data_IF_982105268045
#
_entry.id   IF_982105268045
#
_cell.length_a   1.000
_cell.length_b   1.000
_cell.length_c   1.000
_cell.angle_alpha   90.00
_cell.angle_beta   90.00
_cell.angle_gamma   90.00
#
_symmetry.space_group_name_H-M   'P 1'
#
loop_
_entity.id
_entity.type
_entity.pdbx_description
1 polymer ?
#
# COMPACT_ATOMS: atom_id res chain seq x y z
N UNK A 1 8.20 47.62 69.71
CA UNK A 1 9.45 47.36 68.82
C UNK A 1 8.70 46.70 67.67
N UNK A 2 8.03 46.41 67.25
CA UNK A 2 7.99 45.20 66.36
C UNK A 2 7.22 45.45 64.62
N UNK A 3 7.10 46.84 64.89
CA UNK A 3 6.28 46.65 63.65
C UNK A 3 7.73 47.43 62.53
N UNK A 4 8.17 47.98 63.29
CA UNK A 4 9.54 48.85 62.44
C UNK A 4 10.26 47.74 61.67
N UNK A 5 10.54 46.51 62.34
CA UNK A 5 11.29 45.30 62.00
C UNK A 5 10.15 44.85 60.49
N UNK A 6 9.12 44.61 60.83
CA UNK A 6 8.38 44.09 59.56
C UNK A 6 8.30 45.07 58.36
N UNK A 7 8.42 46.06 58.48
CA UNK A 7 8.48 47.29 57.38
C UNK A 7 9.74 47.31 56.45
N UNK A 8 10.93 47.09 56.95
CA UNK A 8 12.13 47.08 57.76
C UNK A 8 12.18 45.94 56.24
N UNK A 9 11.92 44.66 56.52
CA UNK A 9 11.55 43.50 56.38
C UNK A 9 11.12 43.32 54.87
N UNK A 10 9.66 44.39 54.72
CA UNK A 10 9.21 43.99 53.72
C UNK A 10 9.59 44.92 52.59
N UNK A 11 10.77 46.02 52.75
CA UNK A 11 11.15 46.84 52.21
C UNK A 11 12.71 46.05 51.46
N UNK A 12 13.23 45.41 52.56
CA UNK A 12 14.32 44.84 52.02
C UNK A 12 13.79 43.97 50.97
N UNK A 13 12.91 42.84 51.58
CA UNK A 13 12.49 41.90 50.59
C UNK A 13 11.95 42.47 49.16
N UNK A 14 11.03 43.69 48.98
CA UNK A 14 10.52 44.37 47.54
C UNK A 14 11.57 44.54 47.04
N UNK A 15 13.22 44.87 47.95
CA UNK A 15 14.57 45.75 46.89
C UNK A 15 15.17 43.91 46.67
N UNK A 16 15.28 43.08 47.26
CA UNK A 16 15.78 41.81 46.81
C UNK A 16 15.20 40.87 45.54
N UNK A 17 13.90 41.34 45.59
CA UNK A 17 12.99 40.39 44.55
C UNK A 17 13.29 41.29 43.76
N UNK A 18 13.43 42.86 43.40
CA UNK A 18 13.58 43.53 42.43
C UNK A 18 14.75 43.58 41.82
N UNK A 19 15.68 43.24 42.75
CA UNK A 19 17.27 43.22 42.44
C UNK A 19 17.23 42.10 41.22
N UNK A 20 16.67 40.88 42.53
CA UNK A 20 16.94 39.45 41.43
C UNK A 20 16.08 39.43 40.25
N UNK A 21 14.85 39.78 39.81
CA UNK A 21 13.98 39.60 38.88
C UNK A 21 15.17 40.83 37.86
N UNK A 22 15.45 42.06 37.98
CA UNK A 22 16.38 42.90 37.69
C UNK A 22 17.46 41.88 36.96
N UNK A 23 18.16 41.14 37.16
CA UNK A 23 19.76 40.54 36.98
C UNK A 23 19.10 39.31 35.83
N UNK A 24 18.15 38.72 36.42
CA UNK A 24 17.12 37.12 35.59
C UNK A 24 16.69 38.03 34.17
N UNK A 25 16.52 39.31 34.32
CA UNK A 25 15.80 39.56 32.82
C UNK A 25 17.03 40.10 31.91
N UNK A 26 18.56 40.26 32.62
CA UNK A 26 19.64 40.73 31.98
C UNK A 26 20.26 39.48 31.08
N UNK A 27 20.46 38.25 32.13
CA UNK A 27 20.31 36.92 31.76
C UNK A 27 19.25 35.77 30.61
N UNK A 28 17.98 36.52 30.47
CA UNK A 28 17.46 36.16 29.50
C UNK A 28 17.89 36.94 28.15
N UNK A 29 17.93 38.40 28.05
CA UNK A 29 18.27 38.53 27.27
C UNK A 29 19.65 38.15 26.69
N UNK A 30 20.35 38.08 27.07
CA UNK A 30 21.78 37.67 26.78
C UNK A 30 21.78 36.16 25.97
N UNK A 31 21.03 35.16 26.86
CA UNK A 31 20.79 33.79 26.30
C UNK A 31 20.35 34.14 24.97
N UNK A 32 18.98 35.35 24.52
CA UNK A 32 18.61 35.48 23.74
C UNK A 32 19.34 35.75 22.30
N UNK A 33 20.37 36.72 22.81
CA UNK A 33 21.56 36.96 21.84
C UNK A 33 22.20 36.33 21.69
N UNK A 34 23.07 35.07 22.15
CA UNK A 34 23.65 34.40 22.24
C UNK A 34 22.67 32.76 21.23
N UNK A 35 21.98 32.81 21.30
CA UNK A 35 20.96 32.43 20.60
C UNK A 35 20.85 32.54 19.26
N UNK A 36 20.72 34.06 18.89
CA UNK A 36 20.81 34.71 17.36
C UNK A 36 22.19 34.30 17.26
N UNK A 37 22.97 34.65 17.62
CA UNK A 37 24.35 34.92 17.22
C UNK A 37 24.64 33.24 16.79
N UNK A 38 23.97 31.84 17.51
CA UNK A 38 24.43 30.55 17.46
C UNK A 38 23.34 30.21 16.25
N UNK A 39 22.35 30.94 15.71
CA UNK A 39 21.82 30.68 14.56
C UNK A 39 22.04 31.40 13.48
N UNK A 40 22.87 32.53 13.72
CA UNK A 40 23.82 32.96 12.04
C UNK A 40 24.15 32.28 10.92
N UNK A 41 24.84 30.97 10.85
CA UNK A 41 25.60 30.09 10.36
C UNK A 41 24.00 29.69 9.96
N UNK A 42 22.98 29.03 9.61
CA UNK A 42 21.85 29.00 8.98
C UNK A 42 21.02 29.92 8.00
N UNK A 43 21.61 30.77 8.29
CA UNK A 43 21.51 32.16 7.43
C UNK A 43 22.58 33.16 6.64
N UNK A 44 23.79 32.46 6.21
CA UNK A 44 24.48 32.51 5.69
C UNK A 44 23.95 31.41 4.41
N UNK A 45 25.01 32.56 3.58
CA UNK A 45 25.06 31.62 2.21
C UNK A 45 25.45 30.75 1.87
N UNK A 46 24.43 29.70 0.84
CA UNK A 46 25.17 28.05 0.91
C UNK A 46 26.63 28.04 0.96
N UNK A 47 26.54 29.14 -0.32
CA UNK A 47 28.73 28.53 -0.62
C UNK A 47 29.66 29.15 1.01
N UNK A 48 29.24 29.34 1.76
CA UNK A 48 30.40 29.19 2.62
C UNK A 48 30.13 28.28 3.68
N UNK A 49 28.84 27.85 3.59
CA UNK A 49 28.96 26.04 4.32
C UNK A 49 29.38 24.69 3.94
N UNK A 50 29.08 25.12 2.27
CA UNK A 50 29.84 24.05 1.68
C UNK A 50 31.51 23.91 2.10
N UNK A 51 32.16 25.08 2.09
CA UNK A 51 33.68 25.55 2.32
C UNK A 51 34.00 24.91 3.85
N UNK A 52 33.07 24.86 5.04
CA UNK A 52 33.57 24.77 5.97
C UNK A 52 33.52 23.50 6.28
N UNK A 53 32.72 21.69 5.92
CA UNK A 53 32.95 21.15 6.15
C UNK A 53 31.89 20.03 5.84
N UNK A 54 30.99 20.31 4.80
CA UNK A 54 29.97 19.57 4.16
C UNK A 54 28.75 19.14 5.16
N UNK A 55 27.99 18.05 4.21
CA UNK A 55 26.65 18.51 5.45
C UNK A 55 26.36 17.51 6.63
N UNK A 56 27.43 16.81 6.93
CA UNK A 56 27.78 15.99 8.25
C UNK A 56 28.03 16.84 9.34
N UNK A 57 29.08 18.23 9.26
CA UNK A 57 29.33 19.14 10.54
C UNK A 57 28.19 19.79 10.64
N UNK A 58 27.72 20.50 9.44
CA UNK A 58 26.43 21.11 9.60
C UNK A 58 25.38 20.37 10.76
N UNK A 59 25.20 18.92 10.07
CA UNK A 59 24.30 17.94 11.13
C UNK A 59 24.72 17.76 12.40
N UNK A 60 26.00 17.91 12.37
CA UNK A 60 26.82 17.83 13.91
C UNK A 60 26.42 18.80 14.76
N UNK A 61 26.55 20.18 14.14
CA UNK A 61 26.00 21.23 14.78
C UNK A 61 24.59 20.98 14.69
N UNK A 62 23.79 21.24 13.91
CA UNK A 62 22.22 20.97 14.10
C UNK A 62 21.81 20.08 15.40
N UNK A 63 22.63 18.94 15.49
CA UNK A 63 22.68 18.16 16.74
C UNK A 63 22.98 18.39 18.31
N UNK A 64 23.63 19.24 18.16
CA UNK A 64 24.24 19.93 19.12
C UNK A 64 23.67 21.20 19.97
N UNK A 65 23.51 21.80 18.57
CA UNK A 65 23.19 23.53 19.30
C UNK A 65 21.75 23.40 19.28
N UNK A 66 20.66 22.89 18.87
CA UNK A 66 19.30 23.00 18.64
C UNK A 66 18.83 22.78 20.23
N UNK A 67 19.24 21.40 20.67
CA UNK A 67 18.96 21.24 22.11
C UNK A 67 19.53 21.81 23.11
N UNK A 68 20.52 22.57 22.88
CA UNK A 68 21.26 23.97 24.04
C UNK A 68 20.07 24.94 23.54
N UNK A 69 19.82 24.75 22.53
CA UNK A 69 19.04 26.24 22.54
C UNK A 69 17.62 26.36 22.78
N UNK A 70 16.70 24.75 23.03
CA UNK A 70 15.55 24.15 23.31
C UNK A 70 15.95 24.75 24.75
N UNK A 71 16.43 24.02 25.27
CA UNK A 71 16.84 23.83 26.82
C UNK A 71 17.05 25.45 27.16
N UNK A 72 17.72 26.06 27.03
CA UNK A 72 18.51 27.33 27.61
C UNK A 72 16.96 28.31 27.31
N UNK A 73 16.58 28.53 26.03
CA UNK A 73 15.44 29.42 25.93
C UNK A 73 14.17 28.95 26.57
N UNK A 74 13.77 27.34 27.02
CA UNK A 74 12.80 27.23 27.98
C UNK A 74 13.08 27.71 29.60
N UNK A 75 14.40 27.61 30.04
CA UNK A 75 14.50 27.59 31.55
C UNK A 75 14.54 29.48 31.36
N UNK A 76 14.60 30.14 30.23
CA UNK A 76 14.73 31.63 30.52
C UNK A 76 14.04 32.02 28.92
N UNK A 77 12.74 32.09 29.35
CA UNK A 77 11.72 32.68 27.78
C UNK A 77 12.09 33.88 27.70
N UNK A 78 12.55 34.40 26.84
CA UNK A 78 12.05 36.33 26.30
C UNK A 78 11.07 36.62 26.37
N UNK A 79 10.65 38.37 27.01
CA UNK A 79 9.73 38.89 27.42
C UNK A 79 8.66 38.85 26.03
N UNK A 80 9.45 38.96 24.78
CA UNK A 80 8.30 39.10 24.06
C UNK A 80 7.63 37.80 22.88
N UNK A 81 7.97 36.91 23.44
CA UNK A 81 7.54 35.49 23.29
C UNK A 81 6.04 35.76 23.63
N UNK A 82 5.57 35.86 24.81
CA UNK A 82 3.96 35.85 25.43
C UNK A 82 3.27 37.00 24.57
N UNK A 83 4.08 37.88 24.18
CA UNK A 83 3.19 39.19 23.42
C UNK A 83 2.85 37.87 21.47
N UNK A 84 3.92 37.54 21.21
CA UNK A 84 4.01 37.07 19.88
C UNK A 84 3.07 35.94 19.95
N UNK A 85 3.42 35.19 21.16
CA UNK A 85 2.44 33.98 21.15
C UNK A 85 0.97 34.55 20.81
N UNK A 86 0.45 35.46 21.96
CA UNK A 86 -0.97 36.59 21.15
C UNK A 86 -1.40 37.03 20.16
N UNK A 87 -0.26 37.48 19.75
CA UNK A 87 -0.93 38.24 18.43
C UNK A 87 -0.84 36.78 17.19
N UNK A 88 -0.16 36.07 17.50
CA UNK A 88 -0.12 34.62 16.60
C UNK A 88 -1.61 33.82 16.98
N UNK A 89 -2.18 33.98 18.47
CA UNK A 89 -3.27 33.23 18.35
C UNK A 89 -4.40 34.27 17.80
N UNK A 90 -4.56 35.37 17.61
CA UNK A 90 -4.92 36.74 16.95
C UNK A 90 -5.02 36.10 15.30
N UNK A 91 -4.16 36.25 14.67
CA UNK A 91 -4.01 36.05 13.33
C UNK A 91 -4.46 34.71 12.95
N UNK A 92 -4.12 33.31 13.78
CA UNK A 92 -4.78 32.10 13.97
C UNK A 92 -6.47 31.97 13.86
N UNK A 93 -6.78 32.87 15.06
CA UNK A 93 -8.76 33.25 15.09
C UNK A 93 -8.82 34.28 14.07
N UNK A 94 -8.50 35.13 13.31
CA UNK A 94 -8.80 35.85 12.66
C UNK A 94 -8.97 35.04 10.86
N UNK A 95 -7.58 34.28 10.63
CA UNK A 95 -7.46 33.71 9.71
C UNK A 95 -8.62 32.17 9.86
N UNK A 96 -8.90 31.56 10.82
CA UNK A 96 -9.61 30.17 10.95
C UNK A 96 -11.06 30.57 9.78
N UNK A 97 -11.76 31.55 9.89
CA UNK A 97 -12.97 31.74 9.49
C UNK A 97 -12.70 31.89 7.08
N UNK A 98 -12.07 32.68 6.82
CA UNK A 98 -11.45 32.71 5.96
C UNK A 98 -11.21 31.46 5.11
N UNK A 99 -10.25 30.67 6.05
CA UNK A 99 -9.75 29.38 5.50
C UNK A 99 -10.71 28.30 5.85
N UNK A 100 -11.85 28.17 6.46
CA UNK A 100 -12.88 27.81 6.72
C UNK A 100 -13.45 27.48 5.33
N UNK A 101 -13.79 28.63 4.74
CA UNK A 101 -14.48 29.10 3.51
C UNK A 101 -13.96 29.01 2.35
N UNK A 102 -12.43 29.24 2.36
CA UNK A 102 -11.58 28.93 1.27
C UNK A 102 -11.45 27.08 1.11
N UNK A 103 -11.57 26.65 2.05
CA UNK A 103 -11.43 25.26 2.07
C UNK A 103 -13.17 24.31 1.80
N UNK A 104 -14.03 25.29 1.85
CA UNK A 104 -15.49 24.79 1.60
C UNK A 104 -15.66 24.49 0.17
N UNK A 105 -15.22 26.28 -0.37
CA UNK A 105 -14.96 26.66 -2.01
C UNK A 105 -14.06 25.06 -2.95
N UNK A 106 -12.56 24.99 -2.55
CA UNK A 106 -12.08 23.77 -2.70
C UNK A 106 -12.55 22.28 -2.57
N UNK A 107 -13.28 22.25 -1.79
CA UNK A 107 -14.54 21.15 -1.34
C UNK A 107 -15.59 20.68 -2.40
N UNK A 108 -15.98 21.96 -2.53
CA UNK A 108 -17.36 22.26 -3.40
C UNK A 108 -16.76 22.12 -4.59
N UNK A 109 -15.63 22.82 -5.03
CA UNK A 109 -14.71 22.75 -6.42
C UNK A 109 -14.28 21.00 -6.77
N UNK A 110 -14.12 20.32 -6.01
CA UNK A 110 -13.58 18.86 -5.99
C UNK A 110 -14.67 18.07 -5.90
N UNK A 111 -16.10 18.18 -5.35
CA UNK A 111 -16.70 17.52 -5.49
C UNK A 111 -17.27 16.88 -7.04
N UNK A 112 -17.30 17.98 -8.05
CA UNK A 112 -17.56 16.84 -9.36
C UNK A 112 -16.39 15.94 -10.15
N UNK A 113 -15.35 16.35 -9.13
CA UNK A 113 -13.72 15.72 -9.80
C UNK A 113 -13.97 14.17 -8.96
N UNK A 114 -14.45 14.11 -7.91
CA UNK A 114 -14.35 12.85 -7.10
C UNK A 114 -15.68 11.86 -7.41
N UNK A 115 -16.55 12.68 -8.37
CA UNK A 115 -17.69 12.18 -8.85
C UNK A 115 -17.34 11.12 -10.26
N UNK A 116 -16.22 12.24 -10.60
CA UNK A 116 -15.49 11.50 -12.54
C UNK A 116 -14.75 10.39 -11.42
N UNK A 117 -13.71 10.33 -10.69
CA UNK A 117 -13.10 9.79 -9.94
C UNK A 117 -13.49 8.54 -9.95
N UNK A 118 -14.88 7.95 -8.95
CA UNK A 118 -16.00 7.23 -8.82
C UNK A 118 -15.95 6.34 -10.10
N UNK A 119 -16.63 7.28 -11.09
CA UNK A 119 -17.22 6.59 -12.36
C UNK A 119 -15.92 5.69 -13.15
N UNK A 120 -14.87 6.57 -12.87
CA UNK A 120 -13.82 5.95 -13.82
C UNK A 120 -13.56 4.95 -12.62
N UNK A 121 -13.58 4.67 -11.60
CA UNK A 121 -13.36 3.49 -10.68
C UNK A 121 -14.21 2.01 -10.91
N UNK A 122 -15.57 2.67 -11.31
CA UNK A 122 -16.81 1.39 -11.71
C UNK A 122 -16.39 1.12 -12.54
N UNK A 123 -15.83 1.72 -14.23
CA UNK A 123 -15.45 1.19 -15.21
C UNK A 123 -13.71 0.27 -15.12
N UNK A 124 -14.11 -0.55 -14.28
CA UNK A 124 -12.84 -1.64 -13.73
C UNK A 124 -11.95 -1.44 -15.31
N UNK A 125 -12.30 -2.29 -16.56
CA UNK A 125 -11.77 -2.40 -17.10
C UNK A 125 -10.56 -1.09 -17.65
N UNK A 126 -11.48 -0.44 -18.41
CA UNK A 126 -11.53 0.82 -18.70
C UNK A 126 -9.72 1.32 -17.76
N UNK A 127 -10.72 1.48 -16.36
CA UNK A 127 -9.36 2.11 -15.30
C UNK A 127 -7.92 1.37 -15.53
N UNK A 128 -8.14 -0.10 -15.57
CA UNK A 128 -6.73 -1.24 -15.62
C UNK A 128 -6.15 -0.76 -16.98
N UNK A 129 -6.71 -0.79 -18.42
CA UNK A 129 -5.90 -0.41 -19.34
C UNK A 129 -5.44 0.74 -19.34
N UNK A 130 -5.73 1.96 -19.03
CA UNK A 130 -5.58 3.03 -18.93
C UNK A 130 -4.04 3.48 -18.07
N UNK A 131 -4.39 2.53 -17.22
CA UNK A 131 -3.35 2.70 -16.09
C UNK A 131 -1.70 1.87 -16.43
N UNK A 132 -2.47 0.23 -17.30
CA UNK A 132 -1.31 -0.21 -18.06
C UNK A 132 -0.49 0.29 -18.73
N UNK A 133 -1.36 1.19 -19.71
CA UNK A 133 -0.90 1.89 -20.82
C UNK A 133 0.03 2.92 -20.39
N UNK A 134 -0.43 3.86 -18.65
CA UNK A 134 0.24 5.17 -18.81
C UNK A 134 1.34 4.66 -18.00
N UNK A 135 1.89 3.09 -17.50
CA UNK A 135 2.61 2.89 -16.80
C UNK A 135 3.72 2.41 -17.80
N UNK A 136 3.25 1.64 -18.83
CA UNK A 136 4.21 1.21 -19.95
C UNK A 136 4.74 2.65 -20.91
N UNK A 137 4.02 3.10 -21.18
CA UNK A 137 4.65 4.51 -21.60
C UNK A 137 5.90 4.98 -20.94
N UNK A 138 5.31 5.38 -19.41
CA UNK A 138 6.73 5.87 -18.51
C UNK A 138 7.56 5.13 -18.54
N UNK A 139 7.66 3.61 -18.47
CA UNK A 139 8.84 2.72 -18.82
C UNK A 139 9.61 2.90 -19.70
N UNK A 140 8.64 3.11 -21.24
CA UNK A 140 9.26 2.99 -22.33
C UNK A 140 9.87 4.14 -22.37
N UNK A 141 9.56 5.31 -21.89
CA UNK A 141 10.34 6.45 -22.17
C UNK A 141 11.50 6.33 -20.83
N UNK A 142 11.46 6.22 -20.20
CA UNK A 142 12.43 6.20 -19.26
C UNK A 142 13.80 5.35 -19.51
N UNK A 143 13.52 3.99 -19.88
CA UNK A 143 14.14 2.83 -19.88
C UNK A 143 14.36 2.18 -21.50
N UNK A 144 13.86 3.07 -22.56
CA UNK A 144 13.89 2.67 -23.64
C UNK A 144 14.43 3.83 -24.22
N UNK A 145 15.43 3.42 -25.06
CA UNK A 145 16.10 5.49 -26.01
C UNK A 145 15.10 4.41 -27.35
N UNK A 146 14.12 4.99 -27.61
CA UNK A 146 14.08 5.77 -29.34
C UNK A 146 12.83 5.18 -29.94
N UNK A 147 12.37 3.88 -29.14
CA UNK A 147 11.43 3.25 -29.74
C UNK A 147 9.35 3.80 -30.10
N UNK A 148 9.53 4.67 -30.63
CA UNK A 148 7.64 5.49 -31.01
C UNK A 148 6.73 4.59 -30.49
N UNK A 149 6.44 2.93 -30.57
CA UNK A 149 5.51 1.93 -30.35
C UNK A 149 5.47 0.59 -29.26
N UNK A 150 7.05 0.55 -29.06
CA UNK A 150 7.31 -0.12 -27.87
C UNK A 150 6.33 -0.72 -26.79
N UNK A 151 5.83 0.13 -26.40
CA UNK A 151 4.94 0.23 -25.11
C UNK A 151 3.41 -1.25 -25.86
N UNK A 152 3.10 -0.25 -26.85
CA UNK A 152 2.03 -1.06 -27.41
C UNK A 152 2.46 -2.70 -27.76
N UNK A 153 3.13 -3.00 -28.44
CA UNK A 153 3.79 -4.04 -28.76
C UNK A 153 3.97 -5.25 -27.30
N UNK A 154 4.82 -4.94 -26.67
CA UNK A 154 4.14 -4.76 -25.13
C UNK A 154 3.03 -5.64 -24.69
N UNK A 155 2.16 -4.70 -24.56
CA UNK A 155 1.08 -4.42 -24.16
C UNK A 155 0.32 -5.73 -25.15
N UNK A 156 0.24 -5.84 -26.87
CA UNK A 156 -0.25 -6.79 -27.42
C UNK A 156 0.77 -8.56 -27.46
N UNK A 157 2.05 -8.54 -26.85
CA UNK A 157 2.37 -9.78 -26.28
C UNK A 157 1.97 -10.34 -25.11
N UNK A 158 1.99 -9.44 -24.24
CA UNK A 158 1.17 -9.94 -22.62
C UNK A 158 -0.40 -10.01 -22.60
N UNK A 159 -1.20 -9.60 -23.73
CA UNK A 159 -2.38 -9.99 -23.96
C UNK A 159 -2.53 -11.42 -24.33
N UNK A 160 -1.59 -11.63 -25.61
CA UNK A 160 -1.53 -13.09 -26.36
C UNK A 160 -1.42 -13.64 -25.03
N UNK A 161 -0.33 -13.85 -24.44
CA UNK A 161 0.29 -14.60 -23.55
C UNK A 161 -1.15 -14.97 -22.30
N UNK A 162 -1.64 -13.79 -21.66
CA UNK A 162 -3.20 -14.09 -21.05
C UNK A 162 -4.09 -14.40 -21.84
N UNK A 163 -4.79 -14.32 -23.18
CA UNK A 163 -5.11 -15.37 -23.86
C UNK A 163 -5.11 -16.77 -23.87
N UNK A 164 -3.57 -17.11 -23.61
CA UNK A 164 -3.06 -18.50 -23.46
C UNK A 164 -3.19 -19.38 -22.57
N UNK A 165 -2.69 -18.46 -21.46
CA UNK A 165 -3.20 -18.87 -19.91
C UNK A 165 -4.42 -19.01 -19.80
N UNK A 166 -5.85 -18.42 -20.08
CA UNK A 166 -6.91 -18.40 -19.88
C UNK A 166 -7.52 -19.58 -20.72
N UNK A 167 -7.29 -19.97 -22.19
CA UNK A 167 -7.71 -20.85 -22.80
C UNK A 167 -6.91 -22.57 -21.91
N UNK A 168 -5.99 -22.75 -21.28
CA UNK A 168 -5.10 -23.38 -20.75
C UNK A 168 -6.39 -23.70 -19.44
N UNK A 169 -6.16 -22.69 -19.04
CA UNK A 169 -7.52 -22.88 -17.74
C UNK A 169 -8.66 -23.33 -18.14
N UNK A 170 -9.14 -22.89 -19.34
CA UNK A 170 -10.52 -23.15 -19.98
C UNK A 170 -10.30 -24.68 -19.58
N UNK A 171 -9.40 -25.22 -20.72
CA UNK A 171 -9.35 -26.48 -20.61
C UNK A 171 -9.38 -27.70 -19.21
N UNK A 172 -8.32 -27.06 -18.17
CA UNK A 172 -7.87 -27.74 -17.39
C UNK A 172 -9.25 -27.26 -16.46
N UNK A 173 -10.01 -27.16 -16.34
CA UNK A 173 -11.54 -26.55 -16.08
C UNK A 173 -12.66 -27.58 -16.40
N UNK A 174 -13.02 -27.12 -17.71
CA UNK A 174 -13.91 -27.61 -18.33
C UNK A 174 -14.46 -29.79 -18.62
N UNK A 175 -12.46 -29.62 -18.80
CA UNK A 175 -12.83 -31.42 -18.92
C UNK A 175 -12.57 -32.29 -17.90
N UNK A 176 -13.16 -32.96 -18.03
CA UNK A 176 -13.34 -34.40 -16.62
C UNK A 176 -12.22 -35.13 -17.08
N UNK A 177 -11.13 -34.69 -16.38
CA UNK A 177 -9.50 -35.63 -16.38
C UNK A 177 -9.79 -37.20 -16.03
N UNK A 178 -11.45 -37.90 -15.53
CA UNK A 178 -11.08 -39.25 -15.50
C UNK A 178 -10.61 -39.85 -16.30
N UNK A 179 -9.85 -41.08 -15.64
CA UNK A 179 -9.04 -42.03 -16.77
C UNK A 179 -9.97 -42.93 -17.73
N UNK A 180 -10.94 -42.77 -17.02
CA UNK A 180 -12.08 -43.98 -17.43
C UNK A 180 -13.36 -43.08 -18.43
N UNK A 181 -13.43 -43.57 -19.81
CA UNK A 181 -14.44 -42.98 -20.22
C UNK A 181 -15.30 -44.01 -20.71
N UNK A 182 -17.07 -43.93 -20.47
CA UNK A 182 -17.83 -44.88 -20.35
C UNK A 182 -18.26 -44.74 -22.15
N UNK A 183 -17.88 -46.04 -23.27
CA UNK A 183 -18.68 -46.02 -23.86
C UNK A 183 -20.41 -46.05 -24.11
N UNK A 184 -21.03 -46.33 -23.22
CA UNK A 184 -22.45 -45.63 -23.58
C UNK A 184 -22.68 -45.35 -21.98
N UNK A 185 -23.60 -44.53 -22.06
CA UNK A 185 -24.35 -43.69 -21.00
C UNK A 185 -24.77 -44.51 -19.60
N UNK A 186 -25.09 -46.08 -20.00
CA UNK A 186 -25.65 -47.31 -19.33
C UNK A 186 -24.25 -48.75 -19.18
N UNK A 187 -23.33 -48.45 -19.76
CA UNK A 187 -22.26 -49.49 -19.61
C UNK A 187 -21.25 -49.14 -18.69
N UNK A 188 -20.80 -49.93 -17.46
CA UNK A 188 -19.47 -49.69 -16.80
C UNK A 188 -18.01 -49.94 -17.33
N UNK A 189 -18.19 -50.32 -18.89
CA UNK A 189 -16.65 -50.97 -19.14
C UNK A 189 -16.13 -49.72 -19.52
N UNK A 190 -15.26 -49.71 -18.68
CA UNK A 190 -13.59 -48.49 -18.52
C UNK A 190 -12.62 -48.79 -19.73
N UNK A 191 -12.33 -47.84 -20.77
CA UNK A 191 -11.55 -48.42 -21.60
C UNK A 191 -10.53 -47.55 -21.50
N UNK A 192 -9.01 -48.26 -21.10
CA UNK A 192 -8.39 -47.12 -20.75
C UNK A 192 -7.34 -46.96 -21.99
N UNK A 193 -7.44 -47.06 -22.90
CA UNK A 193 -6.66 -46.74 -24.36
C UNK A 193 -7.31 -45.52 -24.94
N UNK A 194 -8.58 -46.06 -24.98
CA UNK A 194 -9.93 -44.72 -25.36
C UNK A 194 -9.21 -43.07 -24.47
N UNK A 195 -9.24 -43.40 -23.12
CA UNK A 195 -9.01 -42.25 -22.30
C UNK A 195 -7.40 -41.52 -22.15
N UNK A 196 -6.56 -42.62 -23.04
CA UNK A 196 -5.47 -41.98 -23.24
C UNK A 196 -5.03 -41.07 -24.25
N UNK A 197 -6.02 -42.02 -25.56
CA UNK A 197 -6.09 -40.82 -26.92
C UNK A 197 -6.66 -39.94 -26.94
N UNK A 198 -8.09 -39.63 -25.72
CA UNK A 198 -8.42 -38.33 -25.39
C UNK A 198 -7.60 -37.45 -24.75
N UNK A 199 -6.87 -37.97 -24.07
CA UNK A 199 -5.74 -36.89 -23.12
C UNK A 199 -4.91 -36.44 -24.27
N UNK A 200 -3.76 -37.63 -25.40
CA UNK A 200 -3.04 -36.71 -26.28
C UNK A 200 -3.44 -36.06 -27.44
N UNK A 201 -5.22 -36.40 -27.78
CA UNK A 201 -5.59 -35.15 -28.47
C UNK A 201 -5.41 -33.70 -27.98
N UNK A 202 -6.05 -33.89 -26.33
CA UNK A 202 -6.09 -32.74 -26.23
C UNK A 202 -5.25 -32.02 -25.80
N UNK A 203 -4.26 -32.77 -25.56
CA UNK A 203 -2.46 -31.86 -25.45
C UNK A 203 -2.34 -31.39 -26.75
N UNK A 204 -2.17 -32.12 -27.81
CA UNK A 204 -1.67 -32.14 -29.12
C UNK A 204 -2.78 -30.74 -29.09
N UNK A 205 -3.72 -30.07 -28.89
CA UNK A 205 -4.78 -29.07 -29.33
C UNK A 205 -3.77 -27.86 -28.78
N UNK A 206 -3.59 -28.05 -27.70
CA UNK A 206 -2.97 -26.64 -26.51
C UNK A 206 -1.48 -26.83 -26.71
N UNK A 207 -0.46 -27.83 -27.08
CA UNK A 207 0.28 -27.60 -27.84
C UNK A 207 0.36 -26.97 -29.27
N UNK A 208 -0.27 -27.38 -29.93
CA UNK A 208 -0.21 -26.64 -31.57
C UNK A 208 -0.63 -25.32 -31.02
N UNK A 209 -1.62 -24.98 -29.84
CA UNK A 209 -2.41 -23.35 -30.00
C UNK A 209 -1.27 -23.05 -29.54
N UNK A 210 0.01 -23.22 -28.34
CA UNK A 210 0.87 -22.76 -28.15
C UNK A 210 1.53 -22.02 -29.23
N UNK A 211 2.35 -23.05 -29.88
CA UNK A 211 3.28 -23.28 -31.45
C UNK A 211 2.63 -22.16 -32.20
N UNK A 212 1.43 -21.97 -32.30
CA UNK A 212 0.70 -21.12 -33.69
C UNK A 212 0.65 -19.95 -32.96
N UNK A 213 0.63 -19.51 -31.72
CA UNK A 213 0.87 -18.09 -31.25
C UNK A 213 2.31 -17.27 -31.09
N UNK A 214 2.69 -18.95 -30.38
CA UNK A 214 4.39 -18.04 -30.74
C UNK A 214 4.73 -17.68 -32.16
N UNK A 215 4.44 -19.03 -32.99
CA UNK A 215 4.75 -18.11 -34.67
C UNK A 215 3.85 -17.33 -34.60
N UNK A 216 2.68 -16.60 -34.33
CA UNK A 216 2.21 -15.82 -34.62
C UNK A 216 2.64 -13.90 -33.88
N UNK A 217 3.43 -14.50 -32.77
CA UNK A 217 4.14 -13.47 -31.84
C UNK A 217 5.42 -13.11 -32.65
N UNK A 218 6.53 -14.09 -33.65
CA UNK A 218 7.67 -14.28 -34.04
C UNK A 218 7.30 -13.67 -35.36
N UNK A 219 6.26 -13.84 -36.25
CA UNK A 219 5.53 -13.18 -37.55
C UNK A 219 5.51 -11.88 -37.49
N UNK A 220 4.98 -11.35 -36.41
CA UNK A 220 4.24 -10.20 -35.68
C UNK A 220 5.58 -9.17 -35.49
N UNK A 221 6.57 -10.16 -34.69
CA UNK A 221 7.64 -9.69 -34.63
C UNK A 221 8.72 -9.34 -35.61
N UNK A 222 8.56 -10.34 -36.53
CA UNK A 222 9.87 -10.25 -37.91
C UNK A 222 9.16 -9.60 -39.16
N UNK A 223 8.04 -8.98 -39.51
CA UNK A 223 7.81 -8.75 -40.25
C UNK A 223 7.22 -6.82 -40.47
N UNK A 224 7.24 -6.14 -39.40
CA UNK A 224 6.35 -5.16 -39.38
C UNK A 224 7.46 -4.13 -38.28
N UNK A 225 8.17 -4.32 -37.63
CA UNK A 225 8.71 -2.93 -37.03
C UNK A 225 9.95 -3.11 -35.58
N UNK A 226 10.60 -4.82 -35.56
CA UNK A 226 11.87 -5.14 -34.55
C UNK A 226 12.61 -4.42 -34.52
N UNK A 227 13.05 -3.78 -35.79
CA UNK A 227 14.38 -3.15 -35.98
C UNK A 227 15.37 -3.29 -34.67
N UNK A 228 14.69 -2.10 -34.14
CA UNK A 228 14.98 -1.18 -32.77
C UNK A 228 14.20 -1.57 -31.51
N UNK A 229 13.52 -3.08 -31.49
CA UNK A 229 12.74 -3.58 -29.87
C UNK A 229 14.03 -4.40 -29.36
N UNK A 230 14.57 -3.44 -28.23
CA UNK A 230 15.80 -3.71 -27.65
C UNK A 230 15.25 -3.69 -26.23
N UNK A 231 13.89 -4.14 -25.48
CA UNK A 231 13.75 -4.28 -24.17
C UNK A 231 14.77 -4.28 -23.11
N UNK A 232 15.05 -3.45 -22.21
CA UNK A 232 15.86 -3.97 -20.89
C UNK A 232 15.17 -5.01 -20.43
N UNK A 233 16.36 -5.70 -19.52
CA UNK A 233 15.61 -6.56 -18.52
C UNK A 233 14.82 -6.19 -17.69
N UNK A 234 15.03 -4.85 -16.79
CA UNK A 234 14.65 -3.69 -16.15
C UNK A 234 12.83 -3.40 -16.81
N UNK A 235 12.83 -3.08 -17.98
CA UNK A 235 11.90 -3.32 -18.68
C UNK A 235 10.97 -3.99 -18.45
N UNK A 236 11.59 -5.01 -19.11
CA UNK A 236 10.42 -6.75 -19.19
C UNK A 236 9.84 -6.67 -17.34
N UNK A 237 10.92 -6.97 -16.52
CA UNK A 237 10.66 -6.93 -14.89
C UNK A 237 9.15 -6.25 -15.04
N UNK A 238 9.61 -5.00 -14.50
CA UNK A 238 8.72 -4.29 -14.24
C UNK A 238 7.42 -3.97 -15.40
N UNK A 239 7.29 -3.72 -16.29
CA UNK A 239 6.04 -3.84 -16.85
C UNK A 239 5.08 -5.30 -16.98
N UNK A 240 6.40 -6.55 -17.28
CA UNK A 240 5.89 -7.87 -17.03
C UNK A 240 4.64 -8.04 -15.45
N UNK A 241 5.82 -7.87 -14.25
CA UNK A 241 5.20 -7.57 -12.83
C UNK A 241 4.07 -6.97 -12.85
N UNK A 242 4.23 -5.78 -13.20
CA UNK A 242 2.99 -5.03 -13.03
C UNK A 242 1.46 -5.51 -14.21
N UNK A 243 1.82 -5.66 -15.85
CA UNK A 243 0.86 -6.44 -16.23
C UNK A 243 -0.03 -7.47 -15.19
N UNK A 244 0.83 -8.67 -14.88
CA UNK A 244 0.51 -9.76 -14.18
C UNK A 244 -0.09 -9.76 -13.14
N UNK A 245 0.16 -8.71 -12.35
CA UNK A 245 -0.61 -8.06 -11.30
C UNK A 245 -2.15 -6.81 -11.16
N UNK A 246 -2.02 -6.58 -12.37
CA UNK A 246 -3.16 -5.93 -13.07
C UNK A 246 -4.63 -6.60 -14.01
N UNK A 247 -3.96 -7.79 -14.50
CA UNK A 247 -4.92 -8.51 -15.42
C UNK A 247 -6.04 -9.51 -14.37
N UNK A 248 -7.04 -9.42 -15.14
CA UNK A 248 -8.44 -10.39 -14.06
C UNK A 248 -7.55 -11.70 -13.75
N UNK A 249 -7.55 -11.93 -15.14
CA UNK A 249 -6.82 -13.35 -14.98
C UNK A 249 -6.18 -14.02 -14.29
N UNK A 250 -5.00 -13.13 -14.29
CA UNK A 250 -3.86 -13.32 -13.34
C UNK A 250 -4.71 -13.29 -11.68
N UNK A 251 -4.92 -12.12 -11.87
CA UNK A 251 -5.76 -12.09 -10.07
C UNK A 251 -6.73 -13.29 -9.55
N UNK A 252 -7.25 -13.92 -10.32
CA UNK A 252 -8.36 -15.10 -9.91
C UNK A 252 -7.34 -16.11 -10.21
N UNK A 253 -6.06 -16.29 -10.76
CA UNK A 253 -4.98 -17.53 -10.65
C UNK A 253 -4.26 -17.60 -9.37
N UNK A 254 -3.80 -16.47 -9.29
CA UNK A 254 -3.39 -16.75 -8.12
C UNK A 254 -3.82 -17.04 -6.75
N UNK A 255 -5.04 -16.96 -6.53
CA UNK A 255 -5.99 -17.68 -5.12
C UNK A 255 -5.73 -18.79 -5.65
N UNK A 256 -6.19 -20.01 -6.57
CA UNK A 256 -6.01 -20.93 -6.39
C UNK A 256 -4.86 -21.69 -6.38
N UNK A 257 -3.42 -21.11 -6.77
CA UNK A 257 -2.23 -21.78 -6.94
C UNK A 257 -2.09 -21.77 -5.43
N UNK A 258 -1.65 -20.31 -4.59
CA UNK A 258 -1.72 -20.54 -3.04
C UNK A 258 -2.66 -21.05 -2.56
N UNK A 259 -3.60 -21.65 -2.86
CA UNK A 259 -4.80 -22.53 -2.14
C UNK A 259 -3.93 -24.45 -2.40
N UNK A 260 -3.81 -24.52 -3.39
CA UNK A 260 -3.47 -25.43 -3.84
C UNK A 260 -2.16 -25.77 -3.28
N UNK A 261 -1.03 -25.29 -2.72
CA UNK A 261 0.20 -24.63 -1.76
C UNK A 261 -0.27 -24.87 -0.23
N UNK A 262 -1.77 -25.18 0.26
CA UNK A 262 -2.07 -25.49 1.20
C UNK A 262 -0.89 -24.46 2.49
N UNK A 263 -0.96 -23.24 2.36
CA UNK A 263 0.18 -22.41 3.60
C UNK A 263 -0.85 -21.99 4.91
N UNK A 264 -0.34 -22.90 5.85
CA UNK A 264 -0.74 -22.38 7.16
C UNK A 264 -1.16 -21.11 7.81
N UNK A 265 -0.29 -20.30 7.29
CA UNK A 265 -0.02 -18.62 7.87
C UNK A 265 -0.97 -17.76 7.08
N UNK A 266 -1.75 -18.02 5.85
CA UNK A 266 -2.74 -17.26 5.36
C UNK A 266 -4.21 -17.80 6.39
N UNK A 267 -3.99 -18.48 6.77
CA UNK A 267 -5.59 -18.91 7.39
C UNK A 267 -7.00 -18.96 6.72
N UNK A 268 -6.60 -19.45 5.45
CA UNK A 268 -7.40 -19.52 4.48
C UNK A 268 -8.28 -18.11 3.39
N UNK A 269 -7.02 -17.23 4.07
CA UNK A 269 -7.74 -15.38 3.26
C UNK A 269 -6.89 -15.17 2.39
N UNK A 270 -6.41 -15.86 1.78
CA UNK A 270 -5.17 -15.98 0.44
C UNK A 270 -5.94 -15.30 -0.55
N UNK A 271 -7.40 -14.92 -1.07
CA UNK A 271 -7.98 -14.12 -2.12
C UNK A 271 -7.70 -12.74 -1.33
N UNK A 272 -7.92 -12.61 0.04
CA UNK A 272 -8.23 -11.07 0.30
C UNK A 272 -6.49 -10.72 0.70
N UNK A 273 -5.20 -11.74 0.80
CA UNK A 273 -3.72 -11.27 0.70
C UNK A 273 -3.65 -10.94 -0.49
N UNK A 274 -3.93 -11.82 -1.19
CA UNK A 274 -3.33 -11.53 -3.07
C UNK A 274 -3.77 -10.51 -3.42
N UNK A 275 -4.91 -10.05 -3.30
CA UNK A 275 -5.99 -8.70 -3.94
C UNK A 275 -5.05 -7.68 -2.84
N UNK A 276 -4.49 -7.47 -1.49
CA UNK A 276 -3.78 -7.01 -1.13
C UNK A 276 -2.73 -6.15 -1.44
N UNK A 277 -1.86 -7.60 -1.71
CA UNK A 277 -0.59 -7.68 -2.10
C UNK A 277 -0.28 -6.94 -3.31
N UNK A 278 -1.05 -7.48 -4.36
CA UNK A 278 -1.41 -7.41 -5.91
C UNK A 278 -1.73 -5.25 -5.83
N UNK A 279 -2.27 -4.94 -5.44
CA UNK A 279 -2.39 -3.72 -5.46
C UNK A 279 -1.22 -2.80 -4.64
N UNK A 280 -0.63 -3.33 -3.39
CA UNK A 280 0.39 -2.53 -2.77
C UNK A 280 1.72 -2.67 -3.68
N UNK A 281 1.75 -3.96 -3.93
CA UNK A 281 2.96 -3.88 -5.44
C UNK A 281 3.05 -2.76 -6.84
N UNK A 282 1.85 -2.84 -7.31
CA UNK A 282 1.38 -1.88 -8.45
C UNK A 282 1.52 -0.67 -8.16
N UNK A 283 1.28 -0.36 -6.97
CA UNK A 283 1.22 1.26 -6.25
C UNK A 283 2.65 1.66 -6.35
N UNK A 284 3.29 0.65 -5.34
CA UNK A 284 4.77 0.59 -4.95
C UNK A 284 5.45 0.78 -6.32
N UNK A 285 5.42 -0.12 -7.53
CA UNK A 285 6.07 -0.01 -8.52
C UNK A 285 5.67 1.71 -9.33
N UNK A 286 4.63 1.85 -9.19
CA UNK A 286 4.43 3.64 -10.02
C UNK A 286 4.92 4.64 -8.78
N UNK A 287 5.02 4.69 -7.74
CA UNK A 287 5.74 5.50 -6.93
C UNK A 287 7.55 6.31 -7.46
N UNK A 288 7.99 5.44 -7.35
CA UNK A 288 9.82 5.60 -8.14
C UNK A 288 9.81 6.07 -9.78
N UNK A 289 8.46 5.64 -9.95
CA UNK A 289 8.65 5.82 -11.70
C UNK A 289 8.52 7.75 -11.82
N UNK A 290 7.39 8.32 -11.16
CA UNK A 290 7.29 9.39 -10.71
C UNK A 290 8.52 10.66 -10.71
N UNK A 291 9.04 10.44 -9.78
CA UNK A 291 10.41 11.42 -9.40
C UNK A 291 11.33 10.66 -10.69
N UNK A 292 11.23 9.63 -11.19
CA UNK A 292 12.31 9.40 -12.36
C UNK A 292 11.71 10.14 -13.56
N UNK A 293 10.37 10.34 -13.87
CA UNK A 293 10.33 10.96 -15.10
C UNK A 293 9.93 12.31 -14.90
N UNK A 294 10.23 12.87 -13.59
CA UNK A 294 10.13 14.38 -13.06
C UNK A 294 11.73 14.86 -13.74
N UNK A 295 12.71 14.16 -13.00
CA UNK A 295 13.98 14.51 -13.48
C UNK A 295 14.00 14.11 -14.80
N UNK A 296 13.62 13.44 -15.98
CA UNK A 296 13.27 13.04 -17.12
C UNK A 296 12.95 14.38 -17.68
N UNK A 297 12.38 15.64 -17.30
CA UNK A 297 12.02 17.06 -17.83
C UNK A 297 10.76 16.38 -18.51
N UNK A 298 9.48 15.02 -18.00
CA UNK A 298 8.64 14.62 -18.57
C UNK A 298 7.37 15.32 -17.49
N UNK A 299 7.46 16.39 -17.07
CA UNK A 299 6.45 16.77 -16.02
C UNK A 299 4.44 16.35 -16.22
N UNK A 300 4.57 16.22 -17.39
CA UNK A 300 2.68 16.68 -18.41
C UNK A 300 2.37 14.39 -17.77
N UNK A 301 3.54 14.14 -18.10
CA UNK A 301 3.43 12.08 -17.97
C UNK A 301 3.43 11.86 -16.70
N UNK A 302 4.60 12.89 -15.80
CA UNK A 302 4.69 12.14 -14.50
C UNK A 302 3.06 12.96 -13.55
N UNK A 303 2.57 14.17 -13.91
CA UNK A 303 1.54 14.35 -13.04
C UNK A 303 0.38 13.57 -13.45
N UNK A 304 0.54 12.50 -14.79
CA UNK A 304 -0.92 12.10 -15.18
C UNK A 304 -0.04 10.58 -14.26
N UNK A 305 0.72 9.99 -13.86
CA UNK A 305 0.69 9.04 -13.34
C UNK A 305 1.01 8.94 -12.23
N UNK A 306 1.38 10.01 -11.48
CA UNK A 306 1.46 10.40 -9.91
C UNK A 306 -0.32 10.51 -9.54
N UNK A 307 -1.18 11.13 -10.71
CA UNK A 307 -2.72 11.14 -10.04
C UNK A 307 -3.48 10.15 -10.62
N UNK A 308 -2.85 9.14 -11.34
CA UNK A 308 -4.12 7.82 -11.88
C UNK A 308 -3.50 6.29 -11.02
N UNK A 309 -2.08 6.73 -11.13
CA UNK A 309 -1.57 5.48 -10.50
C UNK A 309 -0.99 5.23 -8.75
N UNK A 310 -1.12 6.74 -8.71
CA UNK A 310 -0.17 6.39 -7.31
C UNK A 310 -1.05 7.06 -6.43
N UNK A 311 -2.34 8.70 -6.62
CA UNK A 311 -3.21 8.97 -5.82
C UNK A 311 -4.33 8.07 -6.18
N UNK A 312 -4.69 8.15 -7.25
CA UNK A 312 -6.34 7.29 -7.34
C UNK A 312 -6.30 5.55 -6.95
N UNK A 313 -5.37 5.17 -7.30
CA UNK A 313 -5.03 3.68 -6.97
C UNK A 313 -4.74 3.71 -5.60
N UNK A 314 -3.98 4.31 -5.19
CA UNK A 314 -3.67 4.51 -3.65
C UNK A 314 -4.44 4.36 -2.65
N UNK A 315 -5.60 5.48 -2.81
CA UNK A 315 -6.25 6.01 -1.96
C UNK A 315 -7.62 5.13 -2.05
N UNK A 316 -8.17 4.88 -3.24
CA UNK A 316 -9.21 4.09 -3.90
C UNK A 316 -8.92 2.17 -4.23
N UNK A 317 -8.40 1.95 -4.96
CA UNK A 317 -7.98 0.32 -4.60
C UNK A 317 -7.59 -0.11 -3.83
N UNK A 318 -6.01 0.15 -3.87
CA UNK A 318 -5.54 -0.60 -2.30
C UNK A 318 -5.98 0.23 -0.92
N UNK A 319 -6.61 1.52 -0.65
CA UNK A 319 -7.60 1.78 0.55
C UNK A 319 -8.70 0.85 1.19
N UNK A 320 -9.44 0.45 -0.06
CA UNK A 320 -10.38 -0.22 -0.21
C UNK A 320 -10.01 -1.95 0.18
N UNK A 321 -8.81 -2.44 -0.61
CA UNK A 321 -8.26 -3.51 -0.37
C UNK A 321 -7.82 -3.22 1.08
N UNK A 322 -7.22 -2.94 1.40
CA UNK A 322 -6.51 -2.73 3.16
C UNK A 322 -8.06 -2.73 3.65
N UNK A 323 -8.74 -1.66 3.87
CA UNK A 323 -10.13 -1.74 4.83
C UNK A 323 -10.41 -3.40 5.05
N UNK A 324 -11.25 -3.78 4.11
CA UNK A 324 -11.46 -5.41 3.58
C UNK A 324 -10.72 -5.93 4.71
N UNK A 325 -9.63 -5.73 4.32
CA UNK A 325 -8.45 -7.08 4.90
C UNK A 325 -8.30 -6.84 6.76
N UNK A 326 -8.28 -5.68 6.96
CA UNK A 326 -8.03 -5.05 8.29
C UNK A 326 -9.31 -5.27 8.94
N UNK A 327 -10.63 -5.37 8.59
CA UNK A 327 -12.23 -5.80 9.21
C UNK A 327 -11.93 -7.22 8.95
N UNK A 328 -11.61 -8.06 8.21
CA UNK A 328 -11.51 -9.83 8.25
C UNK A 328 -10.42 -10.00 9.68
N UNK A 329 -9.03 -9.23 9.44
CA UNK A 329 -8.20 -9.64 10.26
C UNK A 329 -8.86 -9.16 11.94
N UNK A 330 -9.42 -8.15 12.19
CA UNK A 330 -10.09 -7.71 13.27
C UNK A 330 -11.39 -8.27 13.91
N UNK A 331 -12.08 -8.87 12.86
CA UNK A 331 -13.47 -9.50 13.44
C UNK A 331 -12.14 -11.06 14.00
N UNK A 332 -11.43 -11.41 13.32
CA UNK A 332 -10.76 -12.81 13.61
C UNK A 332 -9.68 -12.54 14.68
N UNK A 333 -9.16 -11.40 15.40
CA UNK A 333 -8.26 -10.70 16.40
C UNK A 333 -8.70 -11.33 17.39
N UNK A 334 -10.03 -11.43 17.79
CA UNK A 334 -10.77 -11.82 19.39
C UNK A 334 -10.67 -13.45 19.53
N UNK A 335 -10.24 -13.83 18.60
CA UNK A 335 -10.53 -15.07 18.60
C UNK A 335 -8.64 -15.79 18.72
N UNK A 336 -8.80 -16.68 19.79
CA UNK A 336 -7.27 -17.09 20.19
C UNK A 336 -7.22 -18.29 18.49
N UNK A 337 -6.13 -18.26 18.05
CA UNK A 337 -5.32 -19.07 17.41
C UNK A 337 -5.22 -20.44 18.27
N UNK A 338 -5.87 -21.53 17.66
CA UNK A 338 -5.40 -23.25 18.10
C UNK A 338 -4.14 -23.30 17.70
N UNK A 339 -2.93 -24.41 18.74
CA UNK A 339 -2.09 -24.36 19.01
C UNK A 339 -1.76 -26.03 18.00
N UNK A 340 -0.64 -25.89 17.71
CA UNK A 340 -0.74 -27.52 16.85
C UNK A 340 -1.10 -28.74 17.66
N UNK A 341 -0.56 -28.60 18.77
CA UNK A 341 -0.98 -29.79 19.99
C UNK A 341 -2.38 -30.25 19.97
N UNK A 342 -3.03 -28.67 20.08
CA UNK A 342 -4.73 -29.17 20.31
C UNK A 342 -4.88 -29.76 19.24
N UNK A 343 -4.94 -28.73 17.92
CA UNK A 343 -5.10 -29.74 16.56
C UNK A 343 -5.13 -31.07 16.57
N UNK A 344 -4.16 -31.30 16.85
CA UNK A 344 -3.28 -33.18 16.84
C UNK A 344 -4.24 -33.74 17.95
N UNK A 345 -4.81 -33.27 18.92
CA UNK A 345 -5.25 -34.13 20.17
C UNK A 345 -6.35 -34.30 19.51
N UNK A 346 -7.51 -33.04 19.08
CA UNK A 346 -8.90 -33.41 18.26
C UNK A 346 -8.95 -33.69 16.89
N UNK A 347 -7.59 -34.30 16.52
CA UNK A 347 -8.29 -34.99 14.79
C UNK A 347 -9.46 -34.69 14.47
N UNK A 348 -10.26 -33.36 14.29
CA UNK A 348 -11.67 -33.44 13.83
C UNK A 348 -11.49 -32.42 12.38
N UNK A 349 -13.05 -32.45 12.03
CA UNK A 349 -13.25 -31.90 10.73
C UNK A 349 -13.66 -30.50 11.10
N UNK A 350 -13.80 -29.74 10.32
CA UNK A 350 -14.52 -27.80 10.97
C UNK A 350 -15.87 -28.17 10.45
N UNK A 351 -16.85 -28.07 11.38
CA UNK A 351 -18.32 -28.16 11.42
C UNK A 351 -19.21 -27.32 10.03
N UNK A 352 -18.11 -26.44 9.46
CA UNK A 352 -18.88 -25.85 8.48
C UNK A 352 -18.23 -25.87 7.07
N UNK A 353 -17.23 -26.50 6.91
CA UNK A 353 -16.90 -26.81 5.79
C UNK A 353 -16.81 -28.24 5.35
N UNK A 354 -16.37 -29.06 6.87
CA UNK A 354 -16.25 -30.21 6.82
C UNK A 354 -14.80 -30.89 6.52
N UNK A 355 -13.97 -29.74 5.92
CA UNK A 355 -12.62 -30.52 5.80
C UNK A 355 -11.89 -30.32 7.18
N UNK A 356 -10.71 -30.83 7.33
CA UNK A 356 -9.41 -31.10 7.85
C UNK A 356 -9.22 -29.99 8.08
N UNK A 357 -8.82 -30.08 9.90
CA UNK A 357 -8.26 -28.76 10.01
C UNK A 357 -6.44 -28.74 10.35
N UNK A 358 -6.07 -28.10 9.56
CA UNK A 358 -4.60 -27.59 9.52
C UNK A 358 -3.95 -26.58 10.31
N UNK A 359 -5.11 -25.24 10.81
CA UNK A 359 -5.27 -24.19 11.40
C UNK A 359 -6.24 -24.18 11.83
N UNK A 360 -6.71 -23.77 12.80
CA UNK A 360 -8.13 -22.97 13.04
C UNK A 360 -8.18 -22.02 14.27
N UNK A 361 -9.16 -21.44 14.38
CA UNK A 361 -9.28 -20.19 15.80
C UNK A 361 -10.40 -20.94 16.66
N UNK A 362 -10.27 -20.83 17.39
CA UNK A 362 -11.15 -20.83 18.81
C UNK A 362 -11.93 -20.35 19.55
N UNK A 363 -13.16 -21.00 19.74
CA UNK A 363 -13.86 -19.59 20.12
C UNK A 363 -14.19 -19.64 21.61
N UNK A 364 -15.03 -18.46 22.03
CA UNK A 364 -14.71 -18.98 23.79
C UNK A 364 -15.54 -20.13 24.42
N UNK A 365 -16.25 -20.61 23.60
CA UNK A 365 -17.09 -22.00 23.86
C UNK A 365 -16.10 -22.93 23.49
N UNK A 366 -14.77 -23.03 23.27
CA UNK A 366 -13.97 -23.87 22.74
C UNK A 366 -13.89 -24.85 21.48
N UNK A 367 -15.09 -24.05 20.79
CA UNK A 367 -15.45 -24.65 19.47
C UNK A 367 -14.27 -24.12 18.26
N UNK A 368 -13.76 -25.24 17.57
CA UNK A 368 -12.58 -24.77 16.62
C UNK A 368 -13.43 -24.68 14.87
N UNK A 369 -12.92 -23.62 14.24
CA UNK A 369 -13.33 -23.72 13.07
C UNK A 369 -11.68 -22.96 12.06
N UNK A 370 -12.02 -23.07 10.72
CA UNK A 370 -10.68 -22.58 9.79
C UNK A 370 -11.44 -21.10 10.22
N UNK A 371 -10.24 -20.16 10.15
CA UNK A 371 -10.52 -19.07 10.16
C UNK A 371 -10.98 -18.09 8.99
N UNK A 372 -11.29 -18.54 8.19
CA UNK A 372 -12.17 -18.15 6.80
C UNK A 372 -13.41 -18.38 6.88
N UNK A 373 -13.92 -20.00 7.82
CA UNK A 373 -15.04 -20.04 7.40
C UNK A 373 -15.91 -19.58 8.91
N UNK A 374 -15.17 -19.07 10.10
CA UNK A 374 -15.49 -18.39 11.27
C UNK A 374 -15.65 -17.13 10.99
N UNK A 375 -14.86 -16.11 9.85
CA UNK A 375 -15.31 -15.22 9.39
C UNK A 375 -16.20 -14.78 8.55
N UNK A 376 -16.91 -15.88 7.51
CA UNK A 376 -18.03 -16.35 7.01
C UNK A 376 -19.15 -16.20 8.09
N UNK A 377 -19.02 -16.90 8.87
CA UNK A 377 -20.16 -17.20 9.50
C UNK A 377 -20.68 -16.06 10.87
N UNK A 378 -19.20 -15.30 11.26
CA UNK A 378 -19.44 -14.32 12.11
C UNK A 378 -20.25 -12.74 10.86
N UNK A 379 -19.93 -12.81 10.06
CA UNK A 379 -20.64 -12.05 8.95
C UNK A 379 -21.96 -12.19 8.69
N UNK A 380 -22.70 -13.70 9.19
CA UNK A 380 -23.87 -13.78 8.77
C UNK A 380 -24.74 -13.92 10.40
N UNK A 381 -24.09 -14.58 11.53
CA UNK A 381 -24.83 -14.56 12.50
C UNK A 381 -23.57 -14.57 13.13
N UNK A 382 -24.32 -13.34 14.46
CA UNK A 382 -23.38 -13.30 15.65
C UNK A 382 -23.24 -14.59 16.98
N UNK A 383 -23.11 -15.78 16.27
CA UNK A 383 -23.81 -16.94 17.50
C UNK A 383 -22.50 -18.22 16.79
N UNK A 384 -22.36 -19.30 17.85
CA UNK A 384 -21.62 -20.42 17.43
C UNK A 384 -22.27 -21.45 16.70
N UNK A 385 -21.79 -21.66 15.44
CA UNK A 385 -22.47 -22.40 15.06
C UNK A 385 -22.78 -23.97 15.59
N UNK A 386 -22.30 -24.14 16.01
CA UNK A 386 -22.42 -25.59 16.78
C UNK A 386 -23.25 -25.58 18.29
N UNK A 387 -23.29 -24.40 19.56
CA UNK A 387 -23.73 -24.59 20.26
C UNK A 387 -24.78 -23.39 20.57
N UNK A 388 -24.82 -22.29 19.27
CA UNK A 388 -25.88 -21.20 19.15
C UNK A 388 -25.75 -20.11 20.22
N UNK A 389 -24.12 -20.01 21.32
CA UNK A 389 -24.14 -19.24 22.34
C UNK A 389 -23.37 -17.93 21.42
N UNK A 390 -24.22 -17.02 22.06
CA UNK A 390 -23.42 -15.81 22.10
C UNK A 390 -21.92 -15.60 22.21
N UNK A 391 -21.18 -14.53 21.50
CA UNK A 391 -19.46 -14.95 21.80
C UNK A 391 -19.15 -14.24 22.95
N UNK A 392 -19.02 -14.27 23.95
CA UNK A 392 -18.89 -13.53 25.23
C UNK A 392 -17.20 -13.48 25.47
N UNK A 393 -16.68 -12.18 25.53
CA UNK A 393 -14.91 -12.15 25.82
C UNK A 393 -15.19 -11.75 27.09
N UNK A 394 -14.29 -12.85 28.27
CA UNK A 394 -14.28 -12.12 29.42
C UNK A 394 -12.71 -11.43 29.47
#
# INVERSE_FOLDING_TARGET
MGMISRVRGRIRSDSFSKIQMKSEDKIANIVWLISLVMLLPYWAPRGLLVALGGAWLMAAYTCFVVPILISANYRYPARWYPAVVKIARKIIRRLRGPVERVLFIFKAAYSPIGRAERLYLQLNNLSTMISQLLIFTACDRLLVSRGRLTCLYSLMFYNVITYSVNYIREICTKEDWTPYVNVTRHSQVKHLAMSATKIVLEWTKVVTFIVTMTFILLTLGLEQGLEHYRPTLLYCLITGIYYLLTEKTFLELWPLVLSALKLERLEGMETLYCGVWARSVTTFIAVPLVPALAWGERWRLALLVAYVCVYIHGRYKLGEALTKFNEACDSLARFRKATPEELSTLEDVCAVCLGAMKSARVTPCAHFFHADCLRRCLAAIDRCPICVRPYVFC
#
